data_IF_295249527104
#
_entry.id   IF_295249527104
#
_cell.length_a   1.000
_cell.length_b   1.000
_cell.length_c   1.000
_cell.angle_alpha   90.00
_cell.angle_beta   90.00
_cell.angle_gamma   90.00
#
_symmetry.space_group_name_H-M   'P 1'
#
loop_
_entity.id
_entity.type
_entity.pdbx_description
1 polymer ?
#
# COMPACT_ATOMS: atom_id res chain seq x y z
N UNK A 1 -13.50 1.81 9.91
CA UNK A 1 -13.56 2.52 11.38
C UNK A 1 -13.37 2.85 12.12
N UNK A 2 -13.23 3.50 13.39
CA UNK A 2 -13.37 4.45 13.46
C UNK A 2 -13.54 5.60 13.33
N UNK A 3 -12.74 6.66 12.76
CA UNK A 3 -13.09 7.63 12.22
C UNK A 3 -13.54 7.68 10.73
N UNK A 4 -14.51 6.62 10.22
CA UNK A 4 -15.25 6.83 9.53
C UNK A 4 -14.81 6.56 8.07
N UNK A 5 -13.72 6.18 7.99
CA UNK A 5 -13.05 5.80 6.71
C UNK A 5 -13.27 4.26 6.22
N UNK A 6 -13.37 3.74 5.02
CA UNK A 6 -13.62 2.27 4.52
C UNK A 6 -12.16 1.93 4.39
N UNK A 7 -10.96 2.43 4.65
CA UNK A 7 -9.33 1.73 4.91
C UNK A 7 -9.01 2.53 6.04
N UNK A 8 -8.36 1.51 6.82
CA UNK A 8 -7.51 1.79 7.23
C UNK A 8 -5.59 2.40 7.45
N UNK A 9 -5.09 2.82 7.06
CA UNK A 9 -3.73 3.20 6.98
C UNK A 9 -2.77 2.41 7.90
N UNK A 10 -1.73 1.76 7.37
CA UNK A 10 -0.72 1.10 7.79
C UNK A 10 0.48 1.15 8.40
N UNK A 11 -0.19 2.26 9.44
CA UNK A 11 0.47 3.29 9.96
C UNK A 11 0.55 3.30 11.43
N UNK A 12 1.78 2.86 11.86
CA UNK A 12 1.93 3.14 13.66
C UNK A 12 2.97 3.61 14.10
N UNK A 13 2.60 4.64 15.40
CA UNK A 13 3.48 5.63 16.04
C UNK A 13 3.25 5.56 17.49
N UNK A 14 4.74 5.76 18.07
CA UNK A 14 4.43 5.98 19.51
C UNK A 14 5.27 7.47 20.08
N UNK A 15 3.97 7.35 20.86
CA UNK A 15 4.51 8.85 21.21
C UNK A 15 5.02 8.85 22.89
N UNK A 16 5.60 10.00 23.18
CA UNK A 16 6.65 10.34 23.65
C UNK A 16 6.54 9.98 25.21
N UNK A 17 4.74 9.94 25.70
CA UNK A 17 4.09 9.57 26.68
C UNK A 17 4.04 8.33 26.64
N UNK A 18 4.25 7.31 25.64
CA UNK A 18 4.06 5.98 25.81
C UNK A 18 2.39 5.62 25.36
N UNK A 19 2.19 6.64 24.57
CA UNK A 19 0.95 5.85 23.65
C UNK A 19 0.99 5.14 22.42
N UNK A 20 -0.13 4.26 21.93
CA UNK A 20 0.52 3.98 20.35
C UNK A 20 -0.96 4.24 19.66
N UNK A 21 -0.43 5.32 18.61
CA UNK A 21 -1.57 5.49 17.69
C UNK A 21 -1.03 4.44 16.28
N UNK A 22 -2.46 4.60 15.63
CA UNK A 22 -2.77 3.16 14.61
C UNK A 22 -3.69 3.65 13.20
N UNK A 23 -3.43 3.59 12.33
CA UNK A 23 -4.25 4.14 11.14
C UNK A 23 -3.83 6.06 10.80
N UNK A 24 -5.07 6.52 11.05
CA UNK A 24 -5.35 7.79 10.11
C UNK A 24 -4.34 8.96 11.22
N UNK A 25 -4.82 8.48 12.82
CA UNK A 25 -4.17 9.28 13.83
C UNK A 25 -2.66 9.23 13.94
N UNK A 26 -2.03 7.91 13.77
CA UNK A 26 -0.23 7.51 13.19
C UNK A 26 0.22 8.30 11.93
N UNK A 27 -0.44 8.32 11.01
CA UNK A 27 -0.29 9.31 9.85
C UNK A 27 -0.31 10.76 10.02
N UNK A 28 -1.66 11.01 10.36
CA UNK A 28 -1.58 12.63 10.35
C UNK A 28 -0.52 13.69 11.51
N UNK A 29 0.00 12.37 12.83
CA UNK A 29 0.95 12.85 13.12
C UNK A 29 2.71 12.94 13.28
N UNK A 30 2.73 12.06 11.87
CA UNK A 30 3.82 11.86 11.46
C UNK A 30 5.20 13.05 10.97
N UNK A 31 4.30 14.18 10.81
CA UNK A 31 5.57 14.95 10.62
C UNK A 31 6.08 15.47 11.62
N UNK A 32 5.62 15.51 13.23
CA UNK A 32 5.81 15.97 14.55
C UNK A 32 6.65 14.91 14.91
N UNK A 33 6.76 13.50 14.74
CA UNK A 33 7.48 12.34 15.11
C UNK A 33 7.85 11.43 14.13
N UNK A 34 8.69 11.88 13.29
CA UNK A 34 8.90 11.11 12.17
C UNK A 34 9.64 9.63 12.26
N UNK A 35 10.66 9.94 13.32
CA UNK A 35 11.70 8.91 13.92
C UNK A 35 10.91 8.13 14.81
N UNK A 36 9.84 7.97 15.37
CA UNK A 36 9.10 6.93 15.75
C UNK A 36 7.35 6.71 15.45
N UNK A 37 7.41 6.99 14.11
CA UNK A 37 6.36 6.48 13.41
C UNK A 37 7.05 6.19 11.92
N UNK A 38 6.25 4.55 11.89
CA UNK A 38 6.53 3.09 11.37
C UNK A 38 5.27 3.45 9.97
N UNK A 39 5.40 2.93 8.73
CA UNK A 39 5.26 3.25 8.01
C UNK A 39 5.16 1.51 6.72
N UNK A 40 4.48 0.83 6.19
CA UNK A 40 5.13 -0.17 5.47
C UNK A 40 5.49 -1.27 5.58
N UNK A 41 5.32 -1.82 6.94
CA UNK A 41 5.76 -2.78 7.61
C UNK A 41 5.76 -4.39 7.23
N UNK A 42 5.04 -4.25 6.02
CA UNK A 42 4.72 -5.34 5.49
C UNK A 42 5.66 -5.68 4.24
N UNK A 43 6.48 -5.04 4.05
CA UNK A 43 7.73 -5.22 3.08
C UNK A 43 9.01 -5.82 4.05
N UNK A 44 8.86 -5.93 5.30
CA UNK A 44 9.84 -6.47 6.59
C UNK A 44 9.48 -7.78 7.30
N UNK A 45 7.91 -8.80 6.59
CA UNK A 45 7.96 -9.47 7.50
C UNK A 45 8.46 -11.30 6.33
N UNK A 46 8.63 -11.95 7.77
CA UNK A 46 9.50 -12.99 7.45
C UNK A 46 11.01 -12.05 7.68
N UNK A 47 11.11 -11.59 7.73
CA UNK A 47 12.87 -10.93 8.08
C UNK A 47 12.94 -10.70 9.25
N UNK A 48 14.35 -10.84 9.27
CA UNK A 48 14.89 -10.25 11.02
C UNK A 48 15.30 -8.47 11.25
N UNK A 49 14.54 -7.62 10.10
CA UNK A 49 14.51 -6.31 10.57
C UNK A 49 13.42 -6.30 12.06
N UNK A 50 14.17 -5.23 12.52
CA UNK A 50 13.41 -4.68 13.56
C UNK A 50 13.29 -2.97 13.73
N UNK A 51 12.40 -2.29 14.21
CA UNK A 51 12.87 -0.92 14.74
C UNK A 51 13.00 -0.67 16.14
N UNK A 52 14.12 -0.02 16.66
CA UNK A 52 14.09 0.34 17.99
C UNK A 52 13.24 1.56 18.33
N UNK A 53 12.70 1.78 19.52
CA UNK A 53 11.97 3.00 19.89
C UNK A 53 11.84 2.71 21.34
N UNK A 54 12.59 3.77 22.22
CA UNK A 54 12.98 4.14 23.38
C UNK A 54 12.91 2.46 24.02
N UNK A 55 14.50 2.28 23.55
CA UNK A 55 15.51 0.75 23.53
C UNK A 55 14.73 -0.31 23.82
N UNK A 56 13.43 -0.58 22.94
CA UNK A 56 12.93 -1.57 22.35
C UNK A 56 13.06 -1.79 21.09
N UNK A 57 13.17 -2.74 20.96
CA UNK A 57 12.90 -3.17 19.80
C UNK A 57 11.77 -4.10 19.64
N UNK A 58 11.27 -3.22 18.09
CA UNK A 58 10.05 -4.62 17.48
C UNK A 58 10.06 -4.93 16.42
N UNK A 59 9.43 -6.25 16.40
CA UNK A 59 9.63 -6.92 15.23
C UNK A 59 8.49 -6.53 13.95
N UNK A 60 8.91 -6.73 12.74
CA UNK A 60 7.31 -6.63 11.97
C UNK A 60 5.88 -7.08 12.13
N UNK A 61 5.95 -8.45 12.84
CA UNK A 61 4.97 -8.59 13.43
C UNK A 61 4.39 -8.04 14.48
N UNK A 62 5.33 -7.47 15.65
CA UNK A 62 4.74 -6.75 16.57
C UNK A 62 3.82 -5.35 16.38
N UNK A 63 4.71 -4.71 15.10
CA UNK A 63 3.86 -3.58 14.13
C UNK A 63 2.92 -3.69 13.59
N UNK A 64 2.78 -5.11 12.78
CA UNK A 64 1.44 -5.43 12.31
C UNK A 64 0.46 -6.57 13.13
N UNK A 65 1.04 -6.42 14.40
CA UNK A 65 -0.13 -6.93 15.41
C UNK A 65 -0.90 -5.53 15.75
N UNK A 66 0.09 -4.54 15.80
CA UNK A 66 -0.73 -2.87 16.36
C UNK A 66 -1.86 -2.38 15.42
N UNK A 67 -1.80 -2.93 14.07
CA UNK A 67 -2.86 -2.58 12.82
C UNK A 67 -4.02 -3.59 13.06
N UNK A 68 -3.95 -5.18 12.88
CA UNK A 68 -5.12 -6.04 13.01
C UNK A 68 -5.79 -6.02 14.88
N UNK A 69 -4.62 -5.68 15.77
CA UNK A 69 -5.96 -4.98 16.91
C UNK A 69 -6.64 -3.66 16.87
N UNK A 70 -5.98 -2.94 15.98
CA UNK A 70 -7.09 -1.87 15.81
C UNK A 70 -8.38 -2.09 14.93
N UNK A 71 -7.84 -3.11 13.86
CA UNK A 71 -8.93 -3.73 13.35
C UNK A 71 -10.03 -4.33 13.54
N UNK A 72 -9.68 -5.10 15.08
CA UNK A 72 -10.12 -6.08 15.95
C UNK A 72 -11.08 -5.13 16.74
N UNK A 73 -10.84 -4.11 17.05
CA UNK A 73 -11.32 -2.80 18.34
C UNK A 73 -12.84 -2.24 17.46
N UNK A 74 -12.27 -1.45 16.03
CA UNK A 74 -12.81 -0.93 15.39
C UNK A 74 -13.99 -2.07 14.58
N UNK A 75 -13.67 -3.50 14.40
CA UNK A 75 -15.12 -4.19 13.88
C UNK A 75 -16.15 -4.36 15.23
N UNK A 76 -15.36 -4.61 16.28
CA UNK A 76 -16.34 -5.04 17.50
C UNK A 76 -17.41 -3.44 18.19
N UNK A 77 -16.20 -2.82 17.60
CA UNK A 77 -17.32 -1.66 17.91
C UNK A 77 -18.55 -0.98 17.18
N UNK A 78 -17.96 -1.35 15.64
CA UNK A 78 -19.19 -1.58 14.52
C UNK A 78 -20.23 -2.54 14.70
N UNK A 79 -19.91 -3.17 15.34
CA UNK A 79 -20.88 -4.79 15.42
C UNK A 79 -21.50 -4.72 16.58
N UNK A 80 -21.07 -3.76 17.75
CA UNK A 80 -21.06 -4.51 18.82
C UNK A 80 -21.15 -5.23 19.93
N UNK A 81 -20.31 -6.20 19.29
CA UNK A 81 -19.87 -7.70 20.07
C UNK A 81 -18.51 -7.94 19.65
N UNK A 82 -18.00 -8.83 20.56
CA UNK A 82 -16.87 -9.81 20.13
C UNK A 82 -16.47 -10.05 19.04
N UNK A 83 -15.12 -9.60 18.19
CA UNK A 83 -14.50 -10.51 17.41
C UNK A 83 -13.25 -11.41 17.77
N UNK A 84 -13.62 -12.38 17.53
CA UNK A 84 -12.37 -13.32 17.78
C UNK A 84 -11.82 -14.28 17.07
N UNK A 85 -12.51 -14.58 16.27
CA UNK A 85 -12.00 -15.09 14.64
C UNK A 85 -11.41 -13.81 13.54
N UNK A 86 -10.54 -14.47 12.76
CA UNK A 86 -9.83 -13.78 11.53
C UNK A 86 -9.75 -14.83 10.62
N UNK A 87 -10.17 -14.59 9.52
CA UNK A 87 -9.14 -14.71 7.60
C UNK A 87 -8.15 -13.26 7.44
N UNK A 88 -7.01 -13.60 7.63
CA UNK A 88 -6.19 -12.97 7.00
C UNK A 88 -5.57 -13.17 6.02
N UNK A 89 -5.49 -11.90 5.32
CA UNK A 89 -4.66 -12.13 3.36
C UNK A 89 -3.58 -11.86 3.24
N UNK A 90 -2.37 -12.53 2.52
CA UNK A 90 -1.57 -12.43 2.15
C UNK A 90 -1.04 -12.82 1.05
N UNK A 91 0.11 -11.63 -0.19
CA UNK A 91 0.29 -12.01 -1.22
C UNK A 91 0.39 -13.24 -1.65
N UNK A 92 0.01 -13.75 -2.83
CA UNK A 92 -0.19 -15.24 -3.04
C UNK A 92 1.56 -15.55 -3.06
N UNK A 93 2.49 -14.82 -3.67
CA UNK A 93 4.21 -15.32 -3.55
C UNK A 93 4.83 -15.32 -2.67
N UNK A 94 4.17 -15.07 -0.61
CA UNK A 94 4.60 -15.02 0.26
C UNK A 94 4.70 -16.42 0.32
N UNK A 95 5.90 -16.74 1.18
CA UNK A 95 6.56 -18.03 1.38
C UNK A 95 5.87 -18.06 3.13
N UNK A 96 6.78 -19.46 3.40
CA UNK A 96 6.10 -20.07 4.86
C UNK A 96 6.69 -19.26 5.60
N UNK A 97 7.74 -18.95 5.56
CA UNK A 97 8.03 -17.66 7.18
C UNK A 97 6.84 -16.40 7.10
N UNK A 98 7.14 -15.65 5.86
CA UNK A 98 6.23 -14.51 5.66
C UNK A 98 4.93 -15.07 5.78
N UNK A 99 4.01 -16.12 5.99
CA UNK A 99 2.67 -16.45 6.09
C UNK A 99 2.37 -16.92 7.72
N UNK A 100 3.62 -17.53 8.11
CA UNK A 100 4.00 -17.75 9.87
C UNK A 100 3.60 -16.09 10.45
N UNK A 101 5.06 -15.53 9.59
CA UNK A 101 4.81 -14.20 10.72
C UNK A 101 3.38 -13.72 10.57
N UNK A 102 2.55 -13.47 9.53
CA UNK A 102 1.08 -12.94 9.30
C UNK A 102 0.57 -13.31 10.71
N UNK A 103 0.55 -14.93 10.57
CA UNK A 103 -0.45 -15.56 11.15
C UNK A 103 -0.29 -15.04 12.82
N UNK A 104 0.92 -15.56 13.29
CA UNK A 104 1.87 -14.44 14.45
C UNK A 104 1.31 -13.06 14.94
N UNK A 105 1.07 -12.28 13.97
CA UNK A 105 0.66 -11.03 14.07
C UNK A 105 -0.84 -10.66 14.10
N UNK A 106 -1.42 -12.04 14.02
CA UNK A 106 -2.84 -11.81 14.21
C UNK A 106 -3.22 -12.41 15.55
N UNK A 107 -2.19 -13.68 16.10
CA UNK A 107 -2.30 -14.09 17.47
C UNK A 107 -1.94 -13.19 18.74
N UNK A 108 -1.06 -12.00 18.12
CA UNK A 108 -0.12 -10.99 19.03
C UNK A 108 -1.37 -10.11 19.26
N UNK A 109 -2.17 -10.03 17.96
CA UNK A 109 -3.38 -8.67 18.34
C UNK A 109 -4.48 -9.47 19.04
N UNK A 110 -4.40 -10.84 19.12
CA UNK A 110 -5.69 -11.88 19.97
C UNK A 110 -7.15 -11.93 19.14
N UNK A 111 -6.13 -12.26 18.00
CA UNK A 111 -7.35 -12.83 16.97
C UNK A 111 -6.47 -14.43 16.66
N UNK A 112 -7.82 -15.69 17.01
CA UNK A 112 -7.34 -16.53 16.33
C UNK A 112 -7.94 -16.90 14.59
N UNK A 113 -6.69 -16.90 14.66
CA UNK A 113 -6.50 -16.77 12.55
C UNK A 113 -7.14 -18.24 12.25
N UNK A 114 -8.20 -17.91 11.69
CA UNK A 114 -8.49 -19.30 11.23
C UNK A 114 -8.20 -19.64 9.80
N UNK A 115 -7.44 -18.91 9.32
CA UNK A 115 -7.15 -18.81 7.68
C UNK A 115 -6.14 -18.43 7.30
N UNK A 116 -5.06 -17.88 6.41
CA UNK A 116 -4.09 -17.51 6.04
C UNK A 116 -4.93 -17.66 4.51
N UNK A 117 -5.32 -16.70 3.39
CA UNK A 117 -5.77 -16.46 2.22
C UNK A 117 -4.77 -15.75 1.38
N UNK A 118 -4.45 -16.06 0.01
CA UNK A 118 -4.17 -15.43 -1.08
C UNK A 118 -5.07 -14.08 -1.22
N UNK A 119 -4.28 -12.92 -1.38
CA UNK A 119 -4.89 -11.92 -1.34
C UNK A 119 -6.26 -11.77 -3.17
N UNK A 120 -4.89 -12.47 -3.93
CA UNK A 120 -5.82 -12.17 -4.96
C UNK A 120 -7.06 -13.07 -5.40
N UNK A 121 -7.02 -14.53 -4.48
CA UNK A 121 -8.67 -15.16 -4.32
C UNK A 121 -9.18 -13.95 -3.50
N UNK A 122 -8.79 -13.76 -2.67
CA UNK A 122 -9.67 -12.91 -1.59
C UNK A 122 -10.81 -11.59 -2.57
N UNK A 123 -10.11 -11.00 -3.34
CA UNK A 123 -10.09 -10.00 -4.91
C UNK A 123 -11.27 -10.64 -5.42
N UNK A 124 -11.11 -11.57 -6.22
CA UNK A 124 -12.17 -12.42 -6.76
C UNK A 124 -13.23 -12.66 -6.03
N UNK A 125 -13.01 -13.58 -5.07
CA UNK A 125 -14.47 -13.62 -4.16
C UNK A 125 -15.22 -12.52 -3.68
N UNK A 126 -14.25 -11.51 -3.66
CA UNK A 126 -14.83 -9.58 -3.29
C UNK A 126 -15.86 -9.73 -4.79
N UNK A 127 -15.31 -9.53 -5.38
CA UNK A 127 -15.74 -9.46 -7.00
C UNK A 127 -16.96 -10.21 -7.62
N UNK A 128 -17.30 -11.49 -6.67
CA UNK A 128 -18.10 -12.55 -7.07
C UNK A 128 -18.00 -13.11 -7.78
N UNK A 129 -16.68 -13.21 -8.73
CA UNK A 129 -16.30 -14.01 -9.81
C UNK A 129 -16.39 -15.72 -9.65
N UNK A 130 -16.21 -15.93 -8.33
CA UNK A 130 -17.14 -17.16 -7.85
C UNK A 130 -18.36 -17.89 -8.31
N UNK A 131 -18.89 -17.01 -8.74
CA UNK A 131 -20.54 -17.30 -9.06
C UNK A 131 -21.14 -17.19 -10.75
N UNK A 132 -20.06 -17.31 -11.42
CA UNK A 132 -19.80 -17.48 -12.68
C UNK A 132 -20.72 -19.27 -13.14
N UNK A 133 -21.10 -19.21 -14.25
CA UNK A 133 -21.56 -20.71 -14.81
C UNK A 133 -20.37 -21.28 -15.75
N UNK A 134 -19.08 -20.74 -16.10
CA UNK A 134 -18.08 -21.63 -16.65
C UNK A 134 -16.72 -21.06 -16.03
N UNK A 135 -15.59 -22.33 -16.68
CA UNK A 135 -14.31 -22.03 -16.21
C UNK A 135 -14.15 -20.81 -16.66
N UNK A 136 -13.29 -19.90 -16.16
CA UNK A 136 -12.74 -18.37 -16.36
C UNK A 136 -10.95 -18.23 -16.14
N UNK A 137 -10.44 -17.70 -16.96
CA UNK A 137 -9.20 -17.40 -16.51
C UNK A 137 -9.76 -15.64 -15.76
N UNK A 138 -8.51 -15.51 -14.83
CA UNK A 138 -8.89 -13.93 -14.16
C UNK A 138 -7.72 -13.58 -13.68
N UNK A 139 -6.72 -12.31 -14.32
CA UNK A 139 -5.78 -11.78 -13.94
C UNK A 139 -5.94 -10.63 -12.89
N UNK A 140 -5.76 -10.44 -11.72
CA UNK A 140 -5.26 -9.56 -10.61
C UNK A 140 -4.24 -9.21 -10.58
N UNK A 141 -4.50 -7.88 -11.02
CA UNK A 141 -3.38 -6.66 -10.86
C UNK A 141 -3.65 -5.91 -9.53
N UNK A 142 -2.66 -6.51 -8.28
CA UNK A 142 -2.60 -5.42 -7.38
C UNK A 142 -1.79 -4.50 -7.28
N UNK A 143 -1.99 -2.94 -7.12
CA UNK A 143 -1.12 -2.34 -6.91
C UNK A 143 -1.08 -1.49 -6.17
N UNK A 144 -0.66 -1.32 -4.52
CA UNK A 144 -1.10 -0.93 -3.23
C UNK A 144 -0.02 -0.18 -3.11
N UNK A 145 0.08 0.39 -1.57
CA UNK A 145 1.42 1.54 -1.12
C UNK A 145 2.29 0.86 -1.39
N UNK A 146 2.62 -0.02 -0.91
CA UNK A 146 3.99 -0.59 -0.88
C UNK A 146 4.68 -1.72 -2.01
N UNK A 147 3.66 -2.62 -2.23
CA UNK A 147 4.07 -4.01 -3.24
C UNK A 147 2.90 -3.91 -4.54
N UNK A 148 3.66 -4.70 -5.76
CA UNK A 148 2.99 -4.95 -6.49
C UNK A 148 2.92 -6.42 -6.82
N UNK A 149 1.87 -7.01 -7.37
CA UNK A 149 1.50 -7.88 -7.10
C UNK A 149 0.64 -8.29 -8.77
N UNK A 150 1.32 -9.81 -9.40
CA UNK A 150 0.03 -9.94 -10.47
C UNK A 150 -0.19 -10.95 -10.39
N UNK A 151 -1.25 -11.77 -10.42
CA UNK A 151 -1.31 -12.73 -9.98
C UNK A 151 -2.80 -13.49 -11.52
N UNK A 152 -2.31 -14.86 -12.30
CA UNK A 152 -3.19 -15.57 -12.76
C UNK A 152 -3.78 -16.44 -12.40
N UNK A 153 -5.27 -16.36 -12.03
CA UNK A 153 -6.43 -17.17 -11.42
C UNK A 153 -7.45 -18.09 -12.47
N UNK A 154 -7.25 -19.17 -12.03
CA UNK A 154 -8.42 -20.49 -12.62
C UNK A 154 -9.68 -20.14 -11.75
N UNK A 155 -11.04 -20.29 -12.35
CA UNK A 155 -12.00 -20.57 -11.72
C UNK A 155 -12.37 -21.76 -12.26
N UNK A 156 -12.31 -22.43 -11.14
CA UNK A 156 -13.20 -24.38 -11.65
C UNK A 156 -14.62 -24.36 -11.50
N UNK A 157 -15.45 -24.66 -12.39
CA UNK A 157 -17.03 -25.07 -11.83
C UNK A 157 -17.48 -26.57 -11.91
N UNK A 158 -17.70 -26.72 -10.67
CA UNK A 158 -18.61 -28.06 -10.52
C UNK A 158 -19.60 -27.43 -10.26
N UNK A 159 -20.83 -29.04 -10.78
CA UNK A 159 -22.24 -28.24 -10.53
C UNK A 159 -22.68 -27.95 -8.98
N UNK A 160 -21.89 -28.40 -8.02
CA UNK A 160 -21.81 -28.17 -6.63
C UNK A 160 -20.90 -26.94 -6.53
N UNK A 161 -20.04 -26.71 -6.79
CA UNK A 161 -18.85 -25.96 -5.96
C UNK A 161 -18.03 -24.95 -6.97
N UNK A 162 -17.25 -24.13 -6.41
CA UNK A 162 -16.40 -23.32 -7.29
C UNK A 162 -15.33 -23.55 -6.57
N UNK A 163 -14.12 -23.76 -7.46
CA UNK A 163 -12.82 -23.76 -7.50
C UNK A 163 -12.02 -22.38 -7.46
N UNK A 164 -10.76 -21.80 -6.93
CA UNK A 164 -10.09 -20.95 -7.33
C UNK A 164 -8.99 -21.47 -7.15
N UNK A 165 -8.27 -21.34 -8.14
CA UNK A 165 -6.46 -21.61 -7.93
C UNK A 165 -6.18 -20.74 -8.78
N UNK A 166 -4.69 -20.46 -7.81
CA UNK A 166 -3.67 -19.59 -8.40
C UNK A 166 -2.86 -20.63 -9.42
N UNK A 167 -2.75 -19.89 -10.62
CA UNK A 167 -1.76 -21.04 -11.88
C UNK A 167 -0.25 -20.07 -11.92
N UNK A 168 -0.43 -19.05 -11.74
CA UNK A 168 0.76 -18.36 -11.63
C UNK A 168 0.93 -17.15 -10.54
N UNK A 169 2.05 -16.65 -10.15
CA UNK A 169 1.87 -15.68 -9.42
C UNK A 169 3.46 -14.82 -10.02
N UNK A 170 3.47 -13.05 -10.16
CA UNK A 170 4.51 -12.26 -10.02
C UNK A 170 4.40 -11.39 -9.46
N UNK A 171 5.73 -10.40 -9.03
CA UNK A 171 5.41 -9.12 -8.40
C UNK A 171 6.91 -8.63 -8.21
N UNK A 172 6.46 -7.14 -7.72
CA UNK A 172 8.13 -6.76 -6.89
C UNK A 172 7.38 -6.30 -5.74
N UNK A 173 8.04 -6.41 -4.55
CA UNK A 173 7.72 -6.12 -3.15
C UNK A 173 8.59 -4.93 -2.61
N UNK A 174 8.85 -4.18 -3.77
CA UNK A 174 9.38 -2.98 -3.64
C UNK A 174 9.35 -1.59 -4.72
N UNK A 175 7.72 -1.88 -5.17
CA UNK A 175 7.16 -1.06 -6.19
C UNK A 175 5.48 -0.78 -5.47
N UNK A 176 5.41 0.40 -5.48
CA UNK A 176 4.26 0.53 -4.95
C UNK A 176 3.52 2.49 -5.12
N UNK A 177 2.97 2.56 -4.51
CA UNK A 177 2.42 4.31 -4.57
C UNK A 177 3.45 4.74 -4.10
N UNK A 178 3.95 4.58 -2.49
CA UNK A 178 5.08 5.22 -2.30
C UNK A 178 6.23 5.44 -2.98
N UNK A 179 6.76 4.42 -3.82
CA UNK A 179 7.38 5.07 -5.03
C UNK A 179 7.60 6.49 -5.67
N UNK A 180 6.06 6.16 -6.16
CA UNK A 180 5.44 7.34 -6.90
C UNK A 180 5.16 8.75 -6.41
N UNK A 181 4.83 8.39 -4.86
CA UNK A 181 5.10 9.29 -4.06
C UNK A 181 6.40 9.89 -4.09
N UNK A 182 7.99 9.14 -3.67
CA UNK A 182 9.29 9.68 -3.86
C UNK A 182 9.20 10.58 -5.00
N UNK A 183 9.16 10.28 -6.25
CA UNK A 183 9.41 10.78 -7.79
C UNK A 183 8.92 12.24 -7.36
N UNK A 184 7.54 12.14 -6.61
CA UNK A 184 7.45 13.58 -6.56
C UNK A 184 7.98 14.49 -5.72
N UNK A 185 8.20 14.01 -4.43
CA UNK A 185 9.12 14.47 -3.52
C UNK A 185 10.44 14.74 -3.87
N UNK A 186 11.17 14.14 -5.07
CA UNK A 186 12.53 14.29 -5.30
C UNK A 186 11.82 15.40 -6.25
N UNK A 187 10.83 15.46 -7.12
CA UNK A 187 10.87 16.68 -7.92
C UNK A 187 10.60 18.10 -7.01
N UNK A 188 10.11 17.89 -5.97
CA UNK A 188 9.94 19.19 -5.02
C UNK A 188 10.79 19.63 -4.75
N UNK A 189 11.93 18.86 -3.74
CA UNK A 189 12.65 19.35 -3.48
C UNK A 189 14.21 19.90 -4.35
N UNK A 190 13.97 18.91 -5.49
CA UNK A 190 14.58 19.74 -6.69
C UNK A 190 14.27 21.67 -7.24
N UNK A 191 12.79 21.69 -7.71
CA UNK A 191 12.30 22.32 -7.45
C UNK A 191 12.81 23.98 -6.46
N UNK A 192 12.59 23.27 -5.13
CA UNK A 192 12.54 24.11 -4.08
C UNK A 192 13.94 24.58 -3.84
N UNK A 193 14.90 23.73 -3.70
CA UNK A 193 16.21 24.33 -3.80
C UNK A 193 16.35 25.25 -5.36
N UNK A 194 15.96 24.93 -6.66
CA UNK A 194 15.98 26.11 -7.36
C UNK A 194 15.51 27.76 -7.60
N UNK A 195 14.24 27.10 -6.42
CA UNK A 195 13.52 28.66 -7.01
C UNK A 195 14.02 29.38 -5.06
N UNK A 196 14.74 28.61 -3.84
CA UNK A 196 14.90 29.43 -2.70
C UNK A 196 16.57 28.89 -2.26
N UNK A 197 17.11 28.59 -3.32
CA UNK A 197 18.82 27.84 -2.87
C UNK A 197 18.53 26.81 -1.31
N UNK A 198 17.76 26.44 -0.80
CA UNK A 198 17.31 26.06 0.24
C UNK A 198 17.82 24.23 0.27
N UNK A 199 18.93 23.44 -0.03
CA UNK A 199 18.00 22.19 0.40
C UNK A 199 17.59 21.30 1.32
N UNK A 200 16.59 21.38 1.41
CA UNK A 200 15.42 20.27 2.13
C UNK A 200 16.08 18.59 2.60
N UNK A 201 16.58 18.19 1.23
CA UNK A 201 16.84 16.59 1.05
C UNK A 201 17.58 15.72 2.56
N UNK A 202 17.57 16.70 3.59
CA UNK A 202 18.74 16.14 5.20
C UNK A 202 16.98 16.61 6.20
N UNK A 203 16.40 17.47 6.17
CA UNK A 203 15.31 17.95 7.08
C UNK A 203 14.06 16.73 7.14
N UNK A 204 14.44 15.77 7.82
CA UNK A 204 12.88 15.02 7.98
C UNK A 204 11.63 15.66 8.17
N UNK A 205 11.71 16.74 8.76
CA UNK A 205 10.28 17.52 9.01
C UNK A 205 9.86 17.87 7.83
N UNK A 206 10.84 18.75 7.05
CA UNK A 206 10.46 19.35 5.66
C UNK A 206 9.69 17.82 4.60
N UNK A 207 11.11 16.86 4.79
CA UNK A 207 10.18 15.55 3.87
C UNK A 207 9.08 14.97 3.74
N UNK A 208 8.83 14.92 5.42
CA UNK A 208 7.73 14.40 5.60
C UNK A 208 6.54 14.95 4.94
N UNK A 209 6.98 16.91 5.72
CA UNK A 209 5.74 17.50 4.71
C UNK A 209 5.09 17.23 3.00
N UNK A 210 6.30 17.14 2.35
CA UNK A 210 6.30 16.94 1.59
C UNK A 210 6.23 15.88 1.05
N UNK A 211 6.20 14.33 1.69
CA UNK A 211 5.48 13.36 1.21
C UNK A 211 3.89 12.95 1.56
N UNK A 212 3.32 13.62 2.22
CA UNK A 212 2.18 14.12 2.45
C UNK A 212 1.71 14.72 1.15
N UNK A 213 2.28 15.90 1.13
CA UNK A 213 1.89 16.76 -0.35
C UNK A 213 1.47 15.99 -1.81
N UNK A 214 2.76 15.02 -1.78
CA UNK A 214 2.96 13.97 -2.66
C UNK A 214 2.38 13.49 -3.48
N UNK A 215 1.86 12.74 -1.81
CA UNK A 215 0.76 11.56 -1.79
C UNK A 215 -0.62 12.05 -2.41
N UNK A 216 -0.89 13.41 -1.37
CA UNK A 216 -2.47 13.98 -1.77
C UNK A 216 -2.30 14.74 -3.68
N UNK A 217 -1.10 14.83 -3.96
CA UNK A 217 -0.92 15.37 -5.64
C UNK A 217 -1.29 14.09 -6.42
N UNK A 218 -0.55 12.84 -6.16
CA UNK A 218 -1.02 11.73 -7.03
C UNK A 218 -2.05 11.64 -6.67
N UNK A 219 -3.62 11.81 -6.29
CA UNK A 219 -4.46 11.33 -5.98
C UNK A 219 -5.21 11.82 -6.66
N UNK A 220 -5.29 13.43 -6.48
CA UNK A 220 -5.73 14.44 -6.95
C UNK A 220 -5.57 14.54 -8.76
N UNK A 221 -4.20 14.25 -9.30
CA UNK A 221 -4.04 13.75 -10.73
C UNK A 221 -4.81 12.55 -11.20
N UNK A 222 -5.11 11.25 -10.22
CA UNK A 222 -5.95 10.73 -10.70
C UNK A 222 -6.80 11.12 -11.43
N UNK A 223 -7.69 12.18 -10.62
CA UNK A 223 -9.64 12.92 -11.38
C UNK A 223 -8.97 14.14 -11.61
N UNK A 224 -8.12 15.27 -11.54
CA UNK A 224 -8.05 16.16 -12.53
C UNK A 224 -6.48 16.09 -13.32
N UNK A 225 -7.11 16.87 -13.86
CA UNK A 225 -5.17 17.04 -15.27
C UNK A 225 -3.76 17.96 -14.78
N UNK A 226 -4.31 18.46 -13.33
CA UNK A 226 -3.38 19.33 -12.70
C UNK A 226 -3.74 19.60 -11.58
N UNK A 227 -2.75 20.09 -10.43
CA UNK A 227 -2.69 20.08 -9.04
C UNK A 227 -1.71 21.17 -8.26
N UNK A 228 -2.18 22.04 -7.38
CA UNK A 228 -1.10 22.89 -6.92
C UNK A 228 -0.97 22.18 -5.51
N UNK A 229 0.29 22.60 -5.76
CA UNK A 229 1.27 21.96 -4.09
C UNK A 229 1.84 22.80 -3.47
N UNK A 230 1.26 23.60 -2.52
CA UNK A 230 1.66 24.60 -1.45
C UNK A 230 1.71 24.05 -0.01
N UNK A 231 2.79 24.53 0.35
CA UNK A 231 3.49 24.41 1.80
C UNK A 231 4.51 25.55 1.93
N UNK A 232 3.49 26.27 2.90
CA UNK A 232 4.20 27.45 3.60
C UNK A 232 5.03 26.65 4.86
N UNK A 233 6.01 28.02 4.62
CA UNK A 233 7.09 27.88 6.11
C UNK A 233 8.13 26.21 5.92
N UNK A 234 8.27 25.71 4.50
CA UNK A 234 9.03 24.60 4.76
C UNK A 234 10.32 24.40 5.18
N UNK A 235 10.83 25.57 4.69
CA UNK A 235 12.36 25.94 5.48
C UNK A 235 12.13 27.38 5.58
N UNK A 236 13.36 27.52 6.13
CA UNK A 236 14.07 28.93 7.09
C UNK A 236 14.99 29.67 5.98
N UNK A 237 15.15 30.77 5.52
CA UNK A 237 16.74 31.39 4.70
C UNK A 237 16.78 32.81 5.40
N UNK A 238 18.01 33.16 5.41
CA UNK A 238 18.37 34.37 5.75
C UNK A 238 17.34 35.59 5.65
N UNK A 239 16.43 35.45 4.23
CA UNK A 239 15.34 36.13 4.33
C UNK A 239 14.29 36.10 4.59
N UNK A 240 14.09 35.19 5.56
CA UNK A 240 13.07 34.54 5.90
C UNK A 240 12.42 33.38 5.85
N UNK A 241 10.95 32.77 6.21
CA UNK A 241 10.23 31.66 5.62
C UNK A 241 10.50 31.80 4.92
N UNK A 242 10.79 30.28 3.71
CA UNK A 242 10.63 29.98 2.86
C UNK A 242 9.17 29.08 2.61
N UNK A 243 8.71 29.55 1.39
CA UNK A 243 7.57 28.57 0.66
C UNK A 243 7.62 27.75 -0.67
N UNK A 244 7.14 26.82 -0.36
CA UNK A 244 6.84 25.86 -1.89
C UNK A 244 5.26 25.65 -2.38
N UNK A 245 5.72 26.50 -3.68
CA UNK A 245 4.43 26.53 -4.36
C UNK A 245 4.60 26.21 -5.86
N UNK A 246 3.90 24.93 -6.07
CA UNK A 246 4.36 24.68 -7.46
C UNK A 246 2.96 24.07 -7.67
N UNK A 247 3.15 24.02 -9.42
CA UNK A 247 1.77 23.26 -9.58
C UNK A 247 2.63 21.93 -10.56
N UNK A 248 1.57 21.32 -10.40
CA UNK A 248 1.78 19.45 -11.15
C UNK A 248 1.13 19.42 -12.08
N UNK A 249 1.20 19.03 -13.16
CA UNK A 249 0.20 18.61 -14.75
C UNK A 249 0.33 16.99 -14.55
N UNK A 250 -1.07 16.60 -14.83
CA UNK A 250 -1.00 14.80 -15.03
C UNK A 250 0.44 14.02 -15.89
N UNK A 251 0.90 15.11 -17.18
CA UNK A 251 1.39 14.47 -17.75
C UNK A 251 3.13 15.09 -17.22
N UNK A 252 2.88 15.53 -16.32
CA UNK A 252 4.70 15.97 -15.68
C UNK A 252 4.84 14.41 -14.92
N UNK A 253 3.34 14.24 -14.27
CA UNK A 253 3.78 13.46 -13.30
C UNK A 253 4.05 11.81 -13.95
N UNK A 254 3.12 11.62 -14.95
CA UNK A 254 3.62 10.48 -15.70
C UNK A 254 4.74 10.52 -15.93
N UNK A 255 5.45 11.48 -16.55
CA UNK A 255 6.32 11.28 -17.53
C UNK A 255 7.62 11.05 -16.48
N UNK A 256 7.88 11.70 -14.66
CA UNK A 256 8.53 11.52 -13.51
C UNK A 256 8.16 9.83 -13.31
N UNK A 257 7.53 9.41 -13.54
CA UNK A 257 7.00 7.53 -13.09
C UNK A 257 6.91 6.84 -14.04
N UNK A 258 6.96 7.17 -15.23
CA UNK A 258 7.14 6.50 -16.36
C UNK A 258 7.73 4.94 -15.98
N UNK A 259 9.09 4.62 -16.08
CA UNK A 259 9.80 3.64 -15.52
C UNK A 259 9.21 2.64 -14.11
N UNK A 260 8.54 3.17 -13.83
CA UNK A 260 8.20 2.95 -12.35
C UNK A 260 6.81 1.48 -13.21
N UNK A 261 5.77 2.58 -13.75
CA UNK A 261 5.02 1.51 -14.42
C UNK A 261 5.58 0.72 -15.15
N UNK A 262 6.11 0.93 -15.74
CA UNK A 262 7.20 -0.11 -16.93
C UNK A 262 7.88 -1.29 -15.90
N UNK A 263 8.06 -1.15 -14.87
CA UNK A 263 8.38 -2.14 -14.18
C UNK A 263 7.16 -3.22 -13.81
N UNK A 264 6.00 -2.96 -13.92
CA UNK A 264 4.93 -4.09 -13.69
C UNK A 264 4.68 -4.92 -15.12
N UNK A 265 5.11 -4.70 -16.22
CA UNK A 265 5.45 -5.20 -17.56
C UNK A 265 5.93 -6.54 -17.43
N UNK A 266 7.13 -6.33 -16.72
CA UNK A 266 7.83 -7.72 -16.59
C UNK A 266 6.86 -9.09 -15.84
N UNK A 267 6.88 -8.53 -14.26
CA UNK A 267 5.71 -9.73 -13.78
C UNK A 267 4.69 -10.22 -14.80
N UNK A 268 4.26 -9.39 -14.91
CA UNK A 268 2.43 -8.92 -16.29
C UNK A 268 3.17 -10.65 -17.43
N UNK A 269 4.20 -10.36 -18.06
CA UNK A 269 4.33 -11.14 -18.67
C UNK A 269 5.05 -12.29 -18.71
N UNK A 270 5.40 -12.69 -17.39
CA UNK A 270 5.95 -13.67 -16.47
C UNK A 270 5.03 -14.52 -16.17
N UNK A 271 4.15 -13.69 -15.66
CA UNK A 271 2.67 -14.82 -15.31
C UNK A 271 1.68 -15.33 -16.05
N UNK A 272 1.51 -14.32 -17.53
CA UNK A 272 1.16 -15.11 -18.73
C UNK A 272 2.29 -16.44 -19.39
N UNK A 273 3.17 -15.85 -19.12
CA UNK A 273 4.17 -17.25 -19.94
C UNK A 273 4.06 -18.55 -19.21
N UNK A 274 4.29 -18.21 -17.97
CA UNK A 274 4.28 -19.37 -16.27
C UNK A 274 2.60 -20.05 -17.01
N UNK A 275 1.79 -19.93 -16.94
CA UNK A 275 0.60 -20.37 -16.94
C UNK A 275 0.40 -20.98 -18.22
N UNK A 276 1.29 -20.72 -19.21
CA UNK A 276 1.04 -21.23 -20.75
C UNK A 276 0.19 -20.71 -21.21
N UNK A 277 -0.91 -19.28 -21.01
CA UNK A 277 -2.00 -19.19 -21.97
C UNK A 277 -1.74 -18.11 -22.66
N UNK A 278 -2.48 -17.57 -23.49
CA UNK A 278 -2.30 -16.25 -23.93
C UNK A 278 -3.56 -15.61 -23.35
N UNK A 279 -2.85 -13.95 -23.61
CA UNK A 279 -3.84 -12.62 -22.79
C UNK A 279 -5.46 -12.52 -23.43
N UNK A 280 -5.57 -13.15 -24.76
CA UNK A 280 -6.73 -13.49 -25.33
C UNK A 280 -7.56 -14.31 -24.48
N UNK A 281 -6.94 -15.22 -23.71
CA UNK A 281 -7.85 -16.30 -23.06
C UNK A 281 -8.44 -15.68 -21.35
N UNK A 282 -7.78 -14.59 -20.89
CA UNK A 282 -8.41 -14.12 -20.05
C UNK A 282 -10.03 -13.48 -19.95
N UNK A 283 -10.66 -13.87 -19.56
CA UNK A 283 -11.89 -13.35 -18.87
C UNK A 283 -12.37 -11.86 -18.25
N UNK A 284 -11.25 -11.86 -17.20
CA UNK A 284 -11.62 -10.98 -16.32
C UNK A 284 -10.25 -10.00 -16.04
N UNK A 285 -10.00 -8.51 -16.00
CA UNK A 285 -8.73 -8.02 -15.52
C UNK A 285 -9.68 -7.22 -14.26
N UNK A 286 -9.21 -7.86 -12.76
CA UNK A 286 -9.60 -7.07 -11.65
C UNK A 286 -8.18 -6.32 -11.39
N UNK A 287 -8.19 -4.98 -10.91
CA UNK A 287 -7.71 -3.93 -10.15
C UNK A 287 -7.96 -3.81 -8.77
N UNK A 288 -6.88 -4.08 -8.22
CA UNK A 288 -6.56 -3.95 -6.98
C UNK A 288 -5.65 -3.01 -6.08
N UNK A 289 -6.02 -2.38 -5.30
CA UNK A 289 -4.59 -1.14 -4.64
C UNK A 289 -5.32 -0.28 -4.79
N UNK A 290 -5.15 0.95 -3.69
CA UNK A 290 -5.32 2.14 -4.77
C UNK A 290 -4.37 2.78 -5.32
N UNK A 291 -3.29 2.70 -5.57
CA UNK A 291 -2.52 3.02 -6.95
C UNK A 291 -2.83 2.51 -8.19
N UNK A 292 -3.73 1.49 -8.26
CA UNK A 292 -4.27 1.00 -9.95
C UNK A 292 -5.60 2.42 -10.18
N UNK A 293 -6.28 3.50 -9.24
CA UNK A 293 -6.64 4.36 -9.75
C UNK A 293 -6.37 5.54 -10.79
N UNK A 294 -4.95 4.82 -10.79
CA UNK A 294 -3.78 6.20 -11.45
C UNK A 294 -4.46 5.73 -13.11
N UNK A 295 -4.77 6.60 -13.74
CA UNK A 295 -5.47 6.33 -14.82
C UNK A 295 -3.99 5.60 -16.05
N UNK A 296 -3.03 5.66 -15.77
CA UNK A 296 -1.93 5.05 -16.87
C UNK A 296 -1.92 3.80 -16.22
N UNK A 297 -1.97 3.58 -14.95
CA UNK A 297 -2.50 2.02 -14.93
C UNK A 297 -3.30 1.42 -15.62
N UNK A 298 -4.77 1.90 -15.88
CA UNK A 298 -6.01 0.94 -16.73
C UNK A 298 -5.56 1.27 -17.95
N UNK A 299 -4.96 2.28 -18.85
CA UNK A 299 -4.42 2.37 -19.85
C UNK A 299 -3.05 1.25 -20.38
N UNK A 300 -2.29 0.92 -19.26
CA UNK A 300 -1.70 -0.62 -19.78
C UNK A 300 -2.15 -1.63 -19.31
N UNK A 301 -3.39 -1.65 -18.89
CA UNK A 301 -4.09 -3.17 -18.62
C UNK A 301 -5.13 -3.67 -19.75
#
# INVERSE_FOLDING_TARGET
NAEGFRTTPSVVAFTKDGEVLVGETAKRQAVTNVDRTIASVKRHMGTDWKQEIDDKKYTPQEISARILAKLKRDAEQYLGESVTDAVITVPAYFNDAERQATKDAGEIAGLNVLRIINEPTAAALAYGLDKGKEDELILVFDLGGGTFDVSLLEVGKDDEFSTIQVRSTAGDNRLGGDDWDQRVVDHLVKKFKETTGVDVSKDKIALQRLKEAAEQAKKELSQATQTSIQLPYLSLTENGPANLDETLTRAQFEQMTEDLLARTKKPFEDVIREAGVKVADIAHVVLVGGSTRMPAVTELV
#
